data_IF_654646559554
#
_entry.id   IF_654646559554
#
_cell.length_a   1.000
_cell.length_b   1.000
_cell.length_c   1.000
_cell.angle_alpha   90.00
_cell.angle_beta   90.00
_cell.angle_gamma   90.00
#
_symmetry.space_group_name_H-M   'P 1'
#
loop_
_entity.id
_entity.type
_entity.pdbx_description
1 polymer ?
#
# COMPACT_ATOMS: atom_id res chain seq x y z
N UNK A 1 11.89 4.42 13.16
CA UNK A 1 12.34 3.32 12.72
C UNK A 1 11.31 2.77 12.25
N UNK A 2 11.32 1.91 10.96
CA UNK A 2 9.94 1.52 10.69
C UNK A 2 9.83 0.23 10.98
N UNK A 3 8.23 0.23 11.55
CA UNK A 3 7.59 -0.80 11.73
C UNK A 3 7.67 -1.93 10.06
N UNK A 4 8.48 -1.92 9.64
CA UNK A 4 8.42 -2.82 8.18
C UNK A 4 9.14 -3.94 9.12
N UNK A 5 9.95 -3.60 9.67
CA UNK A 5 11.27 -4.60 10.28
C UNK A 5 11.00 -5.18 11.73
N UNK A 6 9.69 -4.53 12.11
CA UNK A 6 9.51 -5.25 13.56
C UNK A 6 8.29 -6.05 13.19
N UNK A 7 7.85 -6.68 12.36
CA UNK A 7 6.45 -7.25 12.40
C UNK A 7 6.98 -8.63 12.22
N UNK A 8 5.93 -9.36 13.13
CA UNK A 8 6.66 -10.69 13.67
C UNK A 8 6.02 -11.58 12.39
N UNK A 9 6.32 -12.60 11.95
CA UNK A 9 5.94 -13.12 10.30
C UNK A 9 5.20 -14.44 11.07
N UNK A 10 4.08 -13.94 11.50
CA UNK A 10 3.33 -14.70 11.55
C UNK A 10 2.34 -15.13 11.12
N UNK A 11 2.12 -16.37 10.56
CA UNK A 11 1.38 -17.35 9.47
C UNK A 11 -0.01 -16.85 9.79
N UNK A 12 -1.18 -16.69 9.92
CA UNK A 12 -2.58 -16.38 10.23
C UNK A 12 -3.19 -17.28 9.37
N UNK A 13 -2.96 -18.25 8.73
CA UNK A 13 -3.39 -19.25 8.19
C UNK A 13 -3.85 -18.51 6.40
N UNK A 14 -5.04 -18.34 6.21
CA UNK A 14 -5.65 -17.58 5.02
C UNK A 14 -6.56 -16.78 5.54
N UNK A 15 -6.35 -16.26 6.62
CA UNK A 15 -6.91 -14.87 7.33
C UNK A 15 -6.36 -13.78 7.55
N UNK A 16 -6.99 -12.62 6.91
CA UNK A 16 -6.11 -11.29 6.55
C UNK A 16 -6.63 -10.41 7.66
N UNK A 17 -5.91 -10.16 8.64
CA UNK A 17 -6.33 -9.15 9.83
C UNK A 17 -6.64 -7.71 9.56
N UNK A 18 -7.36 -7.24 9.53
CA UNK A 18 -7.92 -5.96 8.72
C UNK A 18 -6.89 -4.67 9.31
N UNK A 19 -7.44 -4.88 10.96
CA UNK A 19 -6.78 -4.09 11.62
C UNK A 19 -4.91 -4.11 11.17
N UNK A 20 -4.28 -5.06 11.23
CA UNK A 20 -2.91 -5.37 10.99
C UNK A 20 -2.40 -4.28 9.50
N UNK A 21 -3.20 -4.53 8.45
CA UNK A 21 -3.06 -4.01 7.18
C UNK A 21 -3.33 -2.64 7.37
N UNK A 22 -4.37 -2.21 8.29
CA UNK A 22 -4.47 -0.59 8.09
C UNK A 22 -3.46 -0.16 9.61
N UNK A 23 -2.32 -0.74 9.86
CA UNK A 23 -1.60 -0.75 10.94
C UNK A 23 -0.51 -0.09 10.06
N UNK A 24 -0.23 -1.15 9.29
CA UNK A 24 1.03 -1.29 8.32
C UNK A 24 1.05 -0.14 7.24
N UNK A 25 -0.46 0.28 6.99
CA UNK A 25 -0.33 1.37 5.79
C UNK A 25 -0.77 2.83 6.70
N UNK A 26 -0.62 2.79 7.58
CA UNK A 26 -0.70 4.03 8.56
C UNK A 26 0.76 4.27 8.79
N UNK A 27 1.40 3.38 9.07
CA UNK A 27 2.79 3.37 8.95
C UNK A 27 3.73 4.38 7.67
N UNK A 28 3.27 3.89 6.56
CA UNK A 28 3.55 4.78 5.03
C UNK A 28 3.77 6.11 5.15
N UNK A 29 4.99 6.56 5.17
CA UNK A 29 5.19 8.29 5.24
C UNK A 29 4.80 8.96 4.21
N UNK A 30 4.26 10.24 3.84
CA UNK A 30 3.85 10.73 2.74
C UNK A 30 5.25 10.83 2.17
N UNK A 31 5.08 10.77 0.24
CA UNK A 31 6.07 10.94 -0.60
C UNK A 31 6.58 9.62 -0.54
N UNK A 32 6.10 8.46 0.13
CA UNK A 32 6.72 6.99 0.09
C UNK A 32 5.30 6.03 0.00
N UNK A 33 5.69 4.75 -0.82
CA UNK A 33 4.68 4.14 -1.23
C UNK A 33 5.03 2.75 -0.94
N UNK A 34 4.46 1.68 -0.73
CA UNK A 34 4.62 0.37 -0.41
C UNK A 34 3.50 -0.53 -1.72
N UNK A 35 4.28 -1.85 -2.07
CA UNK A 35 3.33 -2.57 -2.75
C UNK A 35 2.53 -3.38 -1.66
N UNK A 36 1.39 -4.07 -2.68
CA UNK A 36 0.64 -4.98 -2.18
C UNK A 36 1.67 -6.32 -2.13
N UNK A 37 2.11 -6.54 -2.64
CA UNK A 37 2.97 -7.73 -2.38
C UNK A 37 4.20 -7.17 -1.08
N UNK A 38 4.60 -6.54 -0.74
CA UNK A 38 5.32 -6.22 0.32
C UNK A 38 4.17 -6.38 1.80
N UNK A 39 3.22 -5.80 1.26
CA UNK A 39 2.20 -5.79 2.84
C UNK A 39 2.24 -6.85 2.54
N UNK A 40 1.96 -8.18 1.64
CA UNK A 40 1.44 -9.49 1.72
C UNK A 40 2.37 -10.60 2.58
N UNK A 41 3.90 -9.93 2.03
CA UNK A 41 5.14 -10.49 2.93
C UNK A 41 5.51 -10.11 4.54
N UNK A 42 5.15 -9.23 4.78
CA UNK A 42 4.75 -8.30 5.75
C UNK A 42 3.67 -9.15 7.00
N UNK A 43 2.74 -9.85 6.14
CA UNK A 43 2.02 -10.29 6.90
C UNK A 43 1.90 -11.73 7.35
N UNK A 44 2.92 -12.51 6.68
CA UNK A 44 3.39 -13.59 6.73
C UNK A 44 2.49 -14.46 5.65
N UNK A 45 2.12 -13.99 4.17
CA UNK A 45 1.33 -14.50 3.66
C UNK A 45 1.73 -13.84 1.96
N UNK A 46 2.02 -14.39 1.26
CA UNK A 46 2.87 -13.50 0.33
C UNK A 46 1.47 -13.57 -1.11
N UNK A 47 0.49 -15.07 -0.43
CA UNK A 47 -0.34 -14.95 -1.33
C UNK A 47 -1.92 -14.01 -1.42
N UNK A 48 -1.38 -13.07 -0.13
CA UNK A 48 -2.65 -12.28 0.12
C UNK A 48 -2.40 -11.07 -0.18
N UNK A 49 -1.98 -10.67 -1.61
CA UNK A 49 -2.27 -9.62 -2.06
C UNK A 49 -3.57 -8.67 -2.46
N UNK A 50 -4.21 -10.19 -3.11
CA UNK A 50 -5.14 -9.69 -4.00
C UNK A 50 -6.70 -9.29 -2.43
N UNK A 51 -6.56 -10.05 -1.02
CA UNK A 51 -7.24 -10.12 -0.44
C UNK A 51 -6.48 -8.65 0.14
N UNK A 52 -5.58 -8.14 0.41
CA UNK A 52 -4.69 -6.61 1.12
C UNK A 52 -6.16 -6.04 0.08
N UNK A 53 -5.64 -5.96 -1.40
CA UNK A 53 -6.86 -4.54 -2.28
C UNK A 53 -8.50 -5.22 -1.72
N UNK A 54 -8.67 -5.72 -1.09
CA UNK A 54 -10.35 -5.43 -1.26
C UNK A 54 -10.38 -5.02 0.21
N UNK A 55 -9.26 -5.15 0.95
CA UNK A 55 -9.13 -4.29 2.35
C UNK A 55 -9.14 -2.65 2.12
N UNK A 56 -8.15 -2.71 1.54
CA UNK A 56 -8.44 -1.69 1.53
C UNK A 56 -9.04 -0.84 0.75
N UNK A 57 -9.86 -1.12 -0.07
CA UNK A 57 -11.44 -0.72 -0.91
C UNK A 57 -12.24 -0.55 0.12
N UNK A 58 -12.19 -0.98 1.69
CA UNK A 58 -13.23 -0.86 2.48
C UNK A 58 -12.78 0.03 3.30
N UNK A 59 -11.80 0.36 3.14
CA UNK A 59 -11.09 1.52 4.21
C UNK A 59 -12.28 2.69 4.46
N UNK A 60 -12.25 1.98 6.26
CA UNK A 60 -13.28 3.64 6.74
C UNK A 60 -12.56 4.85 6.78
N UNK A 61 -11.38 5.19 6.33
CA UNK A 61 -10.73 6.50 7.07
C UNK A 61 -9.46 7.21 5.71
N UNK A 62 -10.09 6.88 4.62
CA UNK A 62 -9.70 7.52 3.66
C UNK A 62 -8.81 8.77 3.83
N UNK A 63 -7.56 8.66 3.44
CA UNK A 63 -6.27 10.00 3.89
C UNK A 63 -5.64 9.32 4.97
N UNK A 64 -6.53 9.20 6.06
CA UNK A 64 -5.89 9.24 7.09
C UNK A 64 -4.73 7.71 7.46
N UNK A 65 -5.98 6.77 6.83
CA UNK A 65 -4.98 5.35 6.65
C UNK A 65 -5.13 5.62 4.82
N UNK A 66 -3.61 5.89 4.83
CA UNK A 66 -3.66 6.64 3.33
C UNK A 66 -3.17 4.68 2.22
N UNK A 67 -4.21 4.73 2.43
CA UNK A 67 -4.21 3.26 0.96
C UNK A 67 -3.87 3.80 -0.30
N UNK A 68 -3.97 5.16 -0.20
CA UNK A 68 -3.18 5.34 -1.95
C UNK A 68 -1.60 5.23 -1.91
N UNK A 69 -1.47 5.01 -0.83
CA UNK A 69 -0.14 4.66 -1.08
C UNK A 69 0.61 3.14 -1.47
N UNK A 70 -0.23 2.47 -1.67
CA UNK A 70 -0.23 0.91 -1.85
C UNK A 70 -0.21 0.92 -3.02
N UNK A 71 0.76 0.44 -3.76
CA UNK A 71 0.76 0.35 -5.44
C UNK A 71 1.12 -1.02 -6.18
N UNK A 72 1.32 -1.12 -7.12
CA UNK A 72 1.52 -2.71 -7.99
C UNK A 72 3.27 -2.86 -7.63
N UNK A 73 3.72 -4.16 -7.81
CA UNK A 73 4.71 -4.62 -7.55
C UNK A 73 6.06 -4.02 -9.31
N UNK A 74 5.40 -3.96 -9.99
CA UNK A 74 6.33 -2.76 -11.26
C UNK A 74 5.72 -1.43 -10.33
N UNK A 75 5.29 -0.71 -10.24
CA UNK A 75 5.27 0.79 -9.70
C UNK A 75 3.76 0.96 -10.18
N UNK A 76 2.69 0.62 -11.00
CA UNK A 76 1.89 0.93 -11.58
C UNK A 76 1.04 1.30 -10.96
N UNK A 77 0.39 2.40 -10.15
CA UNK A 77 -0.46 2.68 -9.17
C UNK A 77 -1.51 2.03 -8.58
N UNK A 78 -1.82 1.22 -9.60
CA UNK A 78 -3.02 0.32 -9.19
C UNK A 78 -4.67 1.07 -8.99
N UNK A 79 -5.50 0.44 -8.21
CA UNK A 79 -6.88 1.03 -8.30
C UNK A 79 -7.09 1.55 -6.87
N UNK A 80 -8.12 2.50 -6.55
CA UNK A 80 -8.61 3.00 -5.82
C UNK A 80 -9.69 3.09 -5.39
N UNK A 81 -10.71 3.28 -4.09
CA UNK A 81 -11.93 3.14 -3.80
C UNK A 81 -12.41 3.96 -4.34
N UNK A 82 -11.75 5.28 -4.52
CA UNK A 82 -12.33 6.70 -5.00
C UNK A 82 -11.55 7.42 -6.54
N UNK A 83 -11.50 5.94 -7.52
CA UNK A 83 -10.94 5.84 -8.69
C UNK A 83 -9.54 6.25 -8.85
N UNK A 84 -8.97 5.51 -9.84
CA UNK A 84 -7.39 6.09 -10.30
C UNK A 84 -6.69 6.95 -10.27
N UNK A 85 -7.86 8.13 -10.86
CA UNK A 85 -7.42 9.57 -10.97
C UNK A 85 -6.98 10.15 -9.64
N UNK A 86 -8.31 9.66 -8.64
CA UNK A 86 -8.02 10.59 -7.44
C UNK A 86 -6.61 10.03 -7.23
N UNK A 87 -6.48 8.66 -6.95
CA UNK A 87 -5.08 8.13 -6.45
C UNK A 87 -3.90 9.16 -6.98
N UNK A 88 -4.15 9.24 -8.24
CA UNK A 88 -2.85 9.97 -8.91
C UNK A 88 -2.56 11.08 -8.54
N UNK A 89 -3.61 11.72 -8.30
CA UNK A 89 -3.58 13.02 -7.77
C UNK A 89 -2.94 13.11 -6.51
N UNK A 90 -3.11 12.56 -5.99
CA UNK A 90 -2.85 12.12 -4.26
C UNK A 90 -1.61 12.40 -4.30
N UNK A 91 -1.00 10.99 -5.27
CA UNK A 91 0.21 10.69 -4.70
C UNK A 91 1.57 12.06 -5.61
N UNK A 92 0.95 12.55 -6.36
CA UNK A 92 1.55 13.87 -7.51
C UNK A 92 1.91 15.30 -6.33
N UNK A 93 0.48 14.81 -5.63
CA UNK A 93 0.75 16.06 -4.45
C UNK A 93 1.94 15.70 -3.27
N UNK A 94 2.36 14.42 -3.24
CA UNK A 94 3.17 13.88 -2.15
C UNK A 94 4.37 14.27 -2.89
N UNK A 95 4.82 14.93 -3.84
CA UNK A 95 5.78 14.57 -4.84
C UNK A 95 6.39 13.47 -5.31
N UNK A 96 5.51 12.74 -5.75
CA UNK A 96 5.76 11.33 -6.46
C UNK A 96 5.32 11.31 -7.61
N UNK A 97 6.43 11.00 -8.48
CA UNK A 97 5.78 11.51 -9.99
C UNK A 97 5.54 10.68 -10.79
N UNK A 98 4.81 10.82 -11.67
CA UNK A 98 3.65 9.47 -12.33
C UNK A 98 3.91 9.77 -13.77
N UNK A 99 3.88 8.34 -14.78
CA UNK A 99 3.79 8.93 -16.26
C UNK A 99 2.74 7.46 -16.39
N UNK A 100 2.10 7.79 -16.92
CA UNK A 100 1.31 6.39 -17.80
C UNK A 100 0.97 6.08 -16.71
N UNK A 101 0.23 6.24 -15.72
CA UNK A 101 -0.49 5.55 -14.63
C UNK A 101 1.11 4.38 -14.02
N UNK A 102 2.50 5.23 -13.78
CA UNK A 102 3.15 4.28 -13.37
C UNK A 102 4.22 5.17 -12.90
N UNK A 103 4.98 5.15 -11.35
CA UNK A 103 5.58 5.78 -10.50
C UNK A 103 7.26 5.57 -11.46
N UNK A 104 7.58 6.99 -11.82
CA UNK A 104 8.95 6.95 -11.85
C UNK A 104 9.67 6.84 -11.04
N UNK A 105 11.23 6.20 -11.41
CA UNK A 105 11.71 6.05 -10.50
C UNK A 105 11.87 5.30 -9.04
N UNK A 106 10.60 4.48 -9.34
CA UNK A 106 9.98 3.93 -8.84
C UNK A 106 10.70 3.23 -7.37
N UNK A 107 12.06 2.97 -7.25
CA UNK A 107 12.63 2.15 -5.94
C UNK A 107 13.23 3.67 -5.52
N UNK A 108 13.02 4.61 -6.12
CA UNK A 108 13.60 5.67 -5.20
C UNK A 108 12.58 5.83 -3.92
N UNK A 109 11.19 5.88 -4.50
CA UNK A 109 9.78 6.06 -3.21
C UNK A 109 9.13 4.93 -2.86
N UNK A 110 9.93 3.40 -2.78
CA UNK A 110 9.62 2.70 -2.67
C UNK A 110 9.86 2.23 -1.23
N UNK A 111 9.27 2.00 0.16
CA UNK A 111 9.88 1.40 1.12
C UNK A 111 10.61 0.05 1.39
#
# INVERSE_FOLDING_TARGET
>A
MSVYRKIPKKSPKSHINRQAVYDLVSDIPSGKVVTYGQLATLLGNSRAARGIGKVLNQNPRPIIVPCHRVVCSDGHVGGYMYGKNRKVSLLLKEGIPIDNDKIKDFEKYRV
#
